data_IF_894884934622
#
_entry.id   IF_894884934622
#
_cell.length_a   1.000
_cell.length_b   1.000
_cell.length_c   1.000
_cell.angle_alpha   90.00
_cell.angle_beta   90.00
_cell.angle_gamma   90.00
#
_symmetry.space_group_name_H-M   'P 1'
#
loop_
_entity.id
_entity.type
_entity.pdbx_description
1 polymer ?
#
# COMPACT_ATOMS: atom_id res chain seq x y z
N UNK A 1 27.66 -5.41 29.34
CA UNK A 1 27.66 -6.38 28.63
C UNK A 1 25.82 -7.69 28.70
N UNK A 2 24.93 -6.94 28.58
CA UNK A 2 23.78 -7.83 29.14
C UNK A 2 23.62 -8.97 28.27
N UNK A 3 24.07 -10.18 28.57
CA UNK A 3 24.08 -11.76 28.07
C UNK A 3 22.01 -11.46 27.89
N UNK A 4 21.93 -11.43 26.82
CA UNK A 4 20.42 -11.45 25.97
C UNK A 4 19.86 -13.12 26.23
N UNK A 5 19.85 -13.25 27.20
CA UNK A 5 18.61 -14.41 27.49
C UNK A 5 17.40 -14.43 26.75
N UNK A 6 17.27 -13.67 25.92
CA UNK A 6 16.06 -13.28 24.68
C UNK A 6 16.65 -14.15 23.61
N UNK A 7 15.66 -15.05 22.69
CA UNK A 7 16.14 -15.53 21.29
C UNK A 7 15.10 -14.70 20.46
N UNK A 8 15.66 -14.62 19.60
CA UNK A 8 14.96 -13.13 18.40
C UNK A 8 15.14 -14.25 17.18
N UNK A 9 13.83 -14.48 16.71
CA UNK A 9 13.72 -15.51 15.66
C UNK A 9 13.51 -14.37 13.72
N UNK A 10 13.31 -14.74 13.06
CA UNK A 10 13.35 -14.25 12.13
C UNK A 10 12.29 -15.01 10.97
N UNK A 11 11.35 -14.49 10.43
CA UNK A 11 10.45 -15.57 9.80
C UNK A 11 10.31 -14.75 8.23
N UNK A 12 10.35 -15.43 7.56
CA UNK A 12 10.54 -15.34 6.09
C UNK A 12 9.22 -15.85 5.64
N UNK A 13 8.23 -15.22 5.52
CA UNK A 13 6.80 -15.34 5.11
C UNK A 13 6.44 -15.97 4.02
N UNK A 14 5.70 -17.08 3.57
CA UNK A 14 5.41 -17.62 1.68
C UNK A 14 4.68 -18.15 1.92
N UNK A 15 3.73 -18.21 1.15
CA UNK A 15 1.69 -18.70 0.66
C UNK A 15 1.83 -19.20 1.55
N UNK A 16 3.12 -20.53 1.43
CA UNK A 16 2.75 -21.99 1.40
C UNK A 16 3.48 -22.44 2.85
N UNK A 17 4.66 -21.73 3.05
CA UNK A 17 5.65 -22.36 4.04
C UNK A 17 6.16 -20.84 4.52
N UNK A 18 6.70 -21.24 5.45
CA UNK A 18 7.09 -19.87 6.89
C UNK A 18 8.93 -20.40 7.00
N UNK A 19 9.79 -20.00 6.58
CA UNK A 19 11.81 -20.13 6.85
C UNK A 19 11.54 -19.27 8.42
N UNK A 20 12.09 -20.05 9.28
CA UNK A 20 12.22 -19.84 10.64
C UNK A 20 13.85 -20.04 10.96
N UNK A 21 14.42 -18.30 11.33
CA UNK A 21 15.80 -18.68 11.78
C UNK A 21 15.92 -17.91 13.18
N UNK A 22 16.57 -18.82 14.72
CA UNK A 22 16.56 -18.21 15.59
C UNK A 22 18.08 -18.40 16.38
N UNK A 23 17.98 -17.19 16.50
CA UNK A 23 19.33 -16.59 17.00
C UNK A 23 19.22 -16.33 18.31
N UNK A 24 20.48 -16.47 19.33
CA UNK A 24 20.41 -15.96 20.60
C UNK A 24 22.50 -15.20 20.48
N UNK A 25 22.91 -14.32 20.86
CA UNK A 25 23.82 -13.68 21.23
C UNK A 25 24.44 -13.74 20.14
N UNK A 26 24.36 -13.98 18.83
CA UNK A 26 24.58 -14.25 17.34
C UNK A 26 24.81 -15.61 17.34
N UNK A 27 24.48 -16.37 17.38
CA UNK A 27 24.57 -18.06 17.14
C UNK A 27 23.23 -18.63 16.89
N UNK A 28 23.49 -19.04 15.77
CA UNK A 28 21.83 -19.71 15.23
C UNK A 28 22.06 -20.89 15.71
N UNK A 29 20.83 -21.22 16.70
CA UNK A 29 20.31 -21.93 17.90
C UNK A 29 19.38 -23.05 17.05
N UNK A 30 18.12 -22.66 16.32
CA UNK A 30 17.05 -23.50 15.12
C UNK A 30 17.43 -22.95 13.73
N UNK A 31 16.84 -23.69 12.64
CA UNK A 31 17.03 -22.89 11.55
C UNK A 31 15.68 -24.17 10.90
N UNK A 32 14.54 -23.74 10.27
CA UNK A 32 13.89 -24.78 9.91
C UNK A 32 12.86 -24.28 8.59
N UNK A 33 12.31 -24.90 8.79
CA UNK A 33 11.11 -24.33 7.80
C UNK A 33 9.63 -25.19 8.24
N UNK A 34 8.70 -24.26 8.33
CA UNK A 34 7.34 -24.46 9.23
C UNK A 34 6.51 -24.51 7.43
N UNK A 35 5.33 -25.39 7.82
CA UNK A 35 3.97 -25.60 7.01
C UNK A 35 3.18 -23.70 7.28
N UNK A 36 2.78 -22.79 6.07
CA UNK A 36 2.32 -21.96 6.55
C UNK A 36 1.07 -22.08 7.37
N UNK A 37 1.41 -22.41 9.13
CA UNK A 37 -0.03 -22.35 9.81
C UNK A 37 0.23 -21.75 11.26
N UNK A 38 -0.51 -21.42 11.55
CA UNK A 38 -0.15 -20.07 12.55
C UNK A 38 0.36 -20.95 14.10
N UNK A 39 -0.34 -21.50 14.09
CA UNK A 39 -0.05 -22.77 15.38
C UNK A 39 1.26 -23.25 15.25
N UNK A 40 1.70 -23.81 13.78
CA UNK A 40 2.80 -24.26 14.10
C UNK A 40 3.95 -23.85 14.11
N UNK A 41 3.90 -22.11 14.02
CA UNK A 41 4.91 -21.45 14.17
C UNK A 41 4.87 -20.71 15.31
N UNK A 42 3.44 -20.80 16.41
CA UNK A 42 3.44 -20.59 17.76
C UNK A 42 4.17 -22.02 18.47
N UNK A 43 4.18 -22.72 18.27
CA UNK A 43 4.43 -24.32 18.97
C UNK A 43 6.49 -24.09 18.76
N UNK A 44 6.92 -23.65 17.48
CA UNK A 44 7.80 -23.42 17.90
C UNK A 44 8.55 -22.47 18.10
N UNK A 45 8.05 -21.02 18.59
CA UNK A 45 8.32 -19.96 18.85
C UNK A 45 8.04 -20.36 20.59
N UNK A 46 7.08 -21.10 21.20
CA UNK A 46 7.51 -21.26 22.59
C UNK A 46 8.12 -22.47 23.31
N UNK A 47 8.97 -22.34 22.40
CA UNK A 47 10.45 -23.44 23.08
C UNK A 47 11.15 -23.03 23.70
N UNK A 48 11.49 -21.91 23.45
CA UNK A 48 12.04 -20.56 24.05
C UNK A 48 11.29 -19.61 25.53
N UNK A 49 11.76 -19.86 26.55
CA UNK A 49 10.83 -19.08 27.81
C UNK A 49 11.21 -17.50 27.61
N UNK A 50 11.85 -17.07 26.54
CA UNK A 50 12.16 -15.61 26.52
C UNK A 50 12.18 -15.43 24.78
N UNK A 51 11.09 -15.16 24.21
CA UNK A 51 11.69 -14.95 22.62
C UNK A 51 10.70 -13.80 21.93
N UNK A 52 11.22 -13.41 20.98
CA UNK A 52 11.00 -12.15 20.46
C UNK A 52 10.74 -12.10 18.75
N UNK A 53 10.04 -12.21 17.69
CA UNK A 53 10.19 -12.71 16.57
C UNK A 53 9.55 -11.39 15.54
N UNK A 54 10.20 -11.45 14.22
CA UNK A 54 9.81 -10.29 13.26
C UNK A 54 9.83 -11.46 12.05
N UNK A 55 8.94 -10.23 10.75
CA UNK A 55 8.85 -10.83 9.53
C UNK A 55 8.27 -9.91 9.14
N UNK A 56 8.84 -9.55 7.37
CA UNK A 56 8.55 -8.60 6.44
C UNK A 56 7.02 -8.29 6.42
N UNK A 57 6.47 -7.43 6.18
CA UNK A 57 4.77 -7.09 5.49
C UNK A 57 5.13 -7.78 3.75
N UNK A 58 3.86 -8.59 3.90
CA UNK A 58 3.86 -9.22 2.50
C UNK A 58 2.47 -9.74 1.72
N UNK A 59 2.21 -10.14 0.76
CA UNK A 59 0.92 -10.47 0.29
C UNK A 59 0.03 -11.50 1.44
N UNK A 60 0.67 -12.16 2.11
CA UNK A 60 0.51 -12.77 3.57
C UNK A 60 -0.21 -12.39 4.12
N UNK A 61 -0.44 -10.58 4.38
CA UNK A 61 -1.07 -10.01 5.47
C UNK A 61 -0.58 -9.80 6.58
N UNK A 62 -1.70 -9.90 7.23
CA UNK A 62 -1.58 -9.82 9.11
C UNK A 62 -1.94 -10.53 10.09
N UNK A 63 -2.13 -12.24 9.49
CA UNK A 63 -3.03 -12.64 10.35
C UNK A 63 -1.59 -13.31 11.33
N UNK A 64 -0.95 -13.80 11.04
CA UNK A 64 0.42 -14.48 11.91
C UNK A 64 0.64 -13.13 13.00
N UNK A 65 0.81 -11.83 12.75
CA UNK A 65 1.32 -10.58 13.88
C UNK A 65 0.37 -10.75 14.86
N UNK A 66 -0.88 -10.98 14.26
CA UNK A 66 -2.88 -11.08 15.27
C UNK A 66 -2.65 -12.54 15.68
N UNK A 67 -2.35 -13.51 15.24
CA UNK A 67 -2.08 -14.78 16.02
C UNK A 67 -1.79 -14.77 17.44
N UNK A 68 0.07 -14.30 16.86
CA UNK A 68 1.10 -14.71 17.67
C UNK A 68 0.43 -13.62 18.97
N UNK A 69 0.02 -12.14 18.71
CA UNK A 69 0.25 -11.11 19.22
C UNK A 69 -0.98 -11.14 20.69
N UNK A 70 -2.00 -12.08 20.24
CA UNK A 70 -2.98 -12.30 21.07
C UNK A 70 -2.94 -13.30 21.96
N UNK A 71 -2.03 -14.30 21.62
CA UNK A 71 -1.33 -15.19 22.27
C UNK A 71 -0.26 -14.63 23.81
N UNK A 72 -0.09 -13.27 23.51
CA UNK A 72 1.40 -12.47 24.27
C UNK A 72 2.86 -13.10 23.73
N UNK A 73 2.77 -13.30 22.52
CA UNK A 73 4.33 -13.43 21.85
C UNK A 73 4.78 -12.31 21.48
N UNK A 74 6.28 -11.02 21.52
CA UNK A 74 6.64 -10.18 21.12
C UNK A 74 6.47 -10.69 19.49
N UNK A 75 5.64 -10.44 18.71
CA UNK A 75 5.99 -9.67 16.84
C UNK A 75 6.10 -8.82 16.14
N UNK A 76 6.96 -8.83 15.60
CA UNK A 76 6.97 -7.29 15.08
C UNK A 76 6.89 -7.43 13.33
N UNK A 77 6.32 -6.64 12.31
CA UNK A 77 5.95 -6.42 11.32
C UNK A 77 7.07 -5.37 10.64
N UNK A 78 7.71 -5.59 10.06
CA UNK A 78 8.78 -4.59 9.05
C UNK A 78 8.34 -4.68 7.91
N UNK A 79 8.97 -3.25 7.40
CA UNK A 79 8.83 -2.95 5.84
C UNK A 79 10.00 -3.35 5.11
N UNK A 80 9.63 -4.24 4.33
CA UNK A 80 10.63 -4.75 3.03
C UNK A 80 11.45 -3.69 2.43
N UNK A 81 11.19 -2.73 2.24
CA UNK A 81 11.63 -1.27 1.47
C UNK A 81 12.69 -0.75 2.80
N UNK A 82 12.32 -0.63 4.57
CA UNK A 82 13.16 -0.26 5.20
C UNK A 82 14.17 -1.15 5.54
N UNK A 83 14.39 -2.28 5.37
CA UNK A 83 15.07 -3.29 5.93
C UNK A 83 16.70 -3.49 5.48
N UNK A 84 17.40 -3.32 6.43
CA UNK A 84 18.81 -2.49 5.81
C UNK A 84 19.70 -3.57 4.49
N UNK A 85 20.16 -3.39 3.55
CA UNK A 85 20.54 -4.45 2.49
C UNK A 85 22.42 -3.64 2.91
N UNK A 86 23.24 -4.95 2.58
CA UNK A 86 24.89 -4.68 2.36
C UNK A 86 24.37 -4.52 0.89
N UNK A 87 25.55 -3.38 0.92
CA UNK A 87 26.23 -3.48 -0.82
C UNK A 87 26.79 -4.54 -1.07
N UNK A 88 26.55 -5.29 -2.49
CA UNK A 88 27.01 -6.07 -2.83
C UNK A 88 25.71 -8.03 -2.44
N UNK A 89 25.38 -8.12 -1.82
CA UNK A 89 23.69 -8.91 -1.57
C UNK A 89 22.95 -8.87 -2.33
N UNK A 90 23.45 -9.70 -3.77
CA UNK A 90 23.14 -10.38 -4.90
C UNK A 90 22.15 -11.41 -4.91
N UNK A 91 22.32 -12.37 -3.99
CA UNK A 91 21.94 -13.90 -4.08
C UNK A 91 20.87 -13.41 -2.79
N UNK A 92 19.81 -13.58 -3.47
CA UNK A 92 18.52 -13.85 -2.31
C UNK A 92 17.97 -15.38 -2.24
N UNK A 93 18.16 -15.64 -1.13
CA UNK A 93 17.52 -17.30 -0.35
C UNK A 93 17.02 -17.28 0.54
N UNK A 94 15.73 -18.08 0.77
CA UNK A 94 15.24 -18.29 2.07
C UNK A 94 15.54 -18.24 3.45
N UNK A 95 16.66 -18.71 2.93
CA UNK A 95 17.93 -19.41 4.64
C UNK A 95 18.29 -17.77 5.24
N UNK A 96 19.03 -17.45 4.68
CA UNK A 96 19.72 -16.31 4.51
C UNK A 96 18.63 -14.71 5.06
N UNK A 97 17.62 -14.81 3.97
CA UNK A 97 16.35 -13.66 4.44
C UNK A 97 15.95 -13.88 5.91
N UNK A 98 15.79 -15.22 6.16
CA UNK A 98 15.24 -15.26 8.05
C UNK A 98 16.37 -14.94 8.89
N UNK A 99 17.60 -15.35 8.68
CA UNK A 99 19.20 -15.25 8.84
C UNK A 99 19.08 -13.65 9.42
N UNK A 100 18.91 -12.89 8.43
CA UNK A 100 19.52 -11.56 7.82
C UNK A 100 17.86 -10.76 9.07
N UNK A 101 16.97 -11.52 8.87
CA UNK A 101 15.85 -10.72 9.50
C UNK A 101 16.05 -10.67 11.29
N UNK A 102 16.38 -12.13 11.18
CA UNK A 102 16.83 -12.25 12.86
C UNK A 102 18.47 -11.56 13.77
N UNK A 103 19.08 -11.42 12.89
CA UNK A 103 20.29 -10.53 13.28
C UNK A 103 20.14 -9.23 13.03
N UNK A 104 19.32 -8.35 12.48
CA UNK A 104 18.82 -6.96 12.00
C UNK A 104 17.92 -6.95 13.42
N UNK A 105 17.26 -7.58 13.82
CA UNK A 105 16.51 -7.36 14.98
C UNK A 105 16.56 -7.58 16.17
N UNK A 106 17.90 -8.23 16.39
CA UNK A 106 18.25 -8.75 17.56
C UNK A 106 19.62 -7.70 17.91
N UNK A 107 19.89 -6.47 16.76
CA UNK A 107 20.73 -5.68 16.89
C UNK A 107 19.82 -4.25 16.41
N UNK A 108 18.62 -4.45 17.31
CA UNK A 108 17.71 -3.48 17.31
C UNK A 108 17.64 -2.71 15.94
N UNK A 109 17.82 -2.55 14.71
CA UNK A 109 18.41 -2.11 12.97
C UNK A 109 17.40 -2.40 12.38
N UNK A 110 15.79 -2.68 12.83
CA UNK A 110 14.78 -3.13 12.54
C UNK A 110 13.61 -1.66 13.10
N UNK A 111 13.04 -1.15 12.25
CA UNK A 111 11.78 -0.30 12.51
C UNK A 111 10.57 -0.96 12.60
N UNK A 112 9.76 -1.51 13.63
CA UNK A 112 8.25 -2.42 12.80
C UNK A 112 7.60 -1.11 12.46
N UNK A 113 6.85 -1.70 11.38
CA UNK A 113 5.55 -0.53 10.79
C UNK A 113 4.12 -0.89 12.03
N UNK A 114 3.38 0.13 11.71
CA UNK A 114 2.37 -0.11 12.80
C UNK A 114 1.38 -0.82 11.68
N UNK A 115 0.87 -2.06 12.63
CA UNK A 115 0.14 -3.16 12.02
C UNK A 115 -1.29 -2.84 11.77
N UNK A 116 -2.25 -2.36 10.93
CA UNK A 116 -3.82 -1.99 10.61
C UNK A 116 -4.78 -2.77 11.46
N UNK A 117 -5.52 -2.59 12.19
CA UNK A 117 -6.89 -3.18 12.72
C UNK A 117 -7.58 -3.96 11.33
N UNK A 118 -8.45 -4.95 12.02
CA UNK A 118 -8.65 -5.66 10.72
C UNK A 118 -10.30 -4.83 9.70
N UNK A 119 -10.86 -3.97 10.66
CA UNK A 119 -11.45 -2.68 10.13
C UNK A 119 -10.68 -1.69 9.04
N UNK A 120 -9.45 -1.55 9.57
CA UNK A 120 -8.52 -0.20 8.85
C UNK A 120 -8.30 -1.00 7.38
N UNK A 121 -7.80 -2.28 7.57
CA UNK A 121 -7.51 -3.60 6.77
C UNK A 121 -8.61 -3.39 5.33
N UNK A 122 -9.71 -3.77 5.80
CA UNK A 122 -10.84 -4.21 4.92
C UNK A 122 -11.32 -2.75 3.95
N UNK A 123 -11.30 -1.28 5.22
CA UNK A 123 -11.31 0.15 4.57
C UNK A 123 -10.39 0.53 3.73
N UNK A 124 -9.06 0.11 3.82
CA UNK A 124 -8.03 -0.02 2.75
C UNK A 124 -8.23 -0.52 1.43
N UNK A 125 -8.66 -1.66 1.69
CA UNK A 125 -8.65 -3.01 0.48
C UNK A 125 -9.86 -2.20 -0.42
N UNK A 126 -11.01 -1.45 -0.02
CA UNK A 126 -12.13 -0.81 -0.78
C UNK A 126 -11.52 0.36 -1.42
N UNK A 127 -10.68 1.37 -0.42
CA UNK A 127 -10.39 2.35 -1.20
C UNK A 127 -9.17 1.73 -2.50
N UNK A 128 -8.56 0.98 -2.22
CA UNK A 128 -7.24 0.23 -3.41
C UNK A 128 -7.75 -0.20 -4.45
N UNK A 129 -8.97 -1.27 -4.38
CA UNK A 129 -9.90 -1.68 -5.38
C UNK A 129 -10.66 -0.48 -6.45
N UNK A 130 -10.96 0.64 -5.62
CA UNK A 130 -11.37 1.72 -6.05
C UNK A 130 -10.27 2.16 -7.24
N UNK A 131 -8.94 2.57 -6.97
CA UNK A 131 -7.91 3.39 -7.39
C UNK A 131 -7.28 1.75 -8.43
N UNK A 132 -7.56 0.70 -8.65
CA UNK A 132 -7.65 -0.46 -9.51
C UNK A 132 -8.64 -0.44 -10.29
N UNK A 133 -10.03 0.32 -10.41
CA UNK A 133 -10.96 0.68 -11.22
C UNK A 133 -10.56 1.66 -11.76
N UNK A 134 -10.18 3.31 -11.40
CA UNK A 134 -9.67 4.12 -11.95
C UNK A 134 -8.40 3.56 -12.69
N UNK A 135 -7.26 2.99 -12.65
CA UNK A 135 -6.17 2.54 -13.17
C UNK A 135 -6.70 1.84 -14.59
N UNK A 136 -7.95 0.75 -14.17
CA UNK A 136 -8.65 0.07 -15.20
C UNK A 136 -9.21 0.63 -16.34
N UNK A 137 -10.16 1.72 -15.61
CA UNK A 137 -10.79 2.62 -16.33
C UNK A 137 -9.88 3.49 -17.65
N UNK A 138 -8.55 4.13 -17.10
CA UNK A 138 -7.69 4.68 -17.87
C UNK A 138 -7.09 3.86 -19.11
N UNK A 139 -6.95 2.24 -18.77
CA UNK A 139 -5.88 1.70 -19.92
C UNK A 139 -7.23 1.27 -20.65
N UNK A 140 -8.66 1.02 -20.30
CA UNK A 140 -9.57 1.08 -21.58
C UNK A 140 -9.62 2.27 -22.53
N UNK A 141 -9.82 3.22 -21.68
CA UNK A 141 -10.17 4.76 -22.47
C UNK A 141 -8.68 5.18 -23.72
N UNK A 142 -7.85 4.38 -22.93
CA UNK A 142 -6.46 4.57 -24.31
C UNK A 142 -6.84 3.82 -25.08
N UNK A 143 -7.05 1.87 -24.96
CA UNK A 143 -7.63 1.10 -26.14
C UNK A 143 -8.04 1.32 -27.14
N UNK A 144 -9.60 1.81 -26.09
CA UNK A 144 -10.47 2.41 -27.12
C UNK A 144 -10.27 3.50 -28.21
N UNK A 145 -9.52 4.46 -27.21
CA UNK A 145 -9.16 5.60 -28.15
C UNK A 145 -8.12 5.12 -29.59
N UNK A 146 -6.95 4.72 -28.76
CA UNK A 146 -6.00 4.25 -30.38
C UNK A 146 -6.54 3.29 -31.05
N UNK A 147 -7.85 2.57 -30.55
CA UNK A 147 -8.30 1.78 -31.60
C UNK A 147 -9.58 2.43 -32.95
N UNK A 148 -9.98 3.50 -32.13
CA UNK A 148 -10.66 4.43 -32.88
C UNK A 148 -9.88 4.85 -33.87
N UNK A 149 -8.67 5.63 -33.07
CA UNK A 149 -7.44 6.63 -33.82
C UNK A 149 -6.82 5.77 -35.14
N UNK A 150 -6.79 4.45 -34.91
CA UNK A 150 -6.01 3.46 -36.33
C UNK A 150 -7.16 3.13 -37.10
N UNK A 151 -8.19 3.59 -36.94
CA UNK A 151 -9.31 3.19 -37.67
C UNK A 151 -9.74 4.56 -38.47
N UNK A 152 -8.98 5.90 -38.54
CA UNK A 152 -9.40 6.75 -39.13
C UNK A 152 -10.52 7.80 -37.87
N UNK A 153 -10.78 7.34 -36.86
CA UNK A 153 -11.86 7.59 -36.11
C UNK A 153 -11.32 9.25 -35.21
N UNK A 154 -11.54 9.77 -34.88
CA UNK A 154 -11.50 10.79 -34.10
C UNK A 154 -12.35 11.37 -32.87
N UNK A 155 -11.99 10.43 -31.82
CA UNK A 155 -12.93 10.92 -30.39
C UNK A 155 -12.94 12.75 -30.57
N UNK A 156 -14.53 13.14 -30.28
CA UNK A 156 -14.74 14.40 -30.40
C UNK A 156 -14.24 14.60 -28.63
N UNK A 157 -13.65 16.32 -28.47
CA UNK A 157 -13.54 16.87 -27.65
C UNK A 157 -12.01 16.13 -27.02
N UNK A 158 -12.56 16.69 -25.25
CA UNK A 158 -10.80 16.85 -24.78
C UNK A 158 -10.97 15.50 -23.93
N UNK A 159 -12.42 15.57 -23.00
CA UNK A 159 -12.99 14.95 -22.35
C UNK A 159 -13.84 13.69 -22.25
N UNK A 160 -13.42 13.14 -21.14
CA UNK A 160 -14.98 11.54 -21.26
C UNK A 160 -15.82 12.15 -20.64
N UNK A 161 -17.06 12.69 -21.74
CA UNK A 161 -18.09 13.05 -21.71
C UNK A 161 -19.20 12.18 -21.74
N UNK A 162 -20.57 12.65 -21.62
CA UNK A 162 -21.76 12.16 -22.45
C UNK A 162 -22.03 12.72 -23.66
N UNK A 163 -21.64 13.38 -24.64
CA UNK A 163 -21.72 13.52 -25.60
C UNK A 163 -20.34 12.78 -26.26
N UNK A 164 -19.36 11.89 -25.65
CA UNK A 164 -18.82 11.11 -25.89
C UNK A 164 -18.80 9.85 -26.00
N UNK A 165 -19.52 9.65 -25.16
CA UNK A 165 -20.64 8.17 -25.22
C UNK A 165 -21.28 8.18 -25.73
N UNK A 166 -22.29 9.06 -26.23
CA UNK A 166 -22.84 9.01 -27.39
C UNK A 166 -22.38 8.75 -28.72
N UNK A 167 -21.14 9.58 -29.10
CA UNK A 167 -20.59 9.42 -30.15
C UNK A 167 -20.01 8.16 -30.18
N UNK A 168 -19.33 7.08 -29.25
CA UNK A 168 -18.94 6.14 -29.38
C UNK A 168 -20.15 4.88 -29.67
N UNK A 169 -21.54 5.35 -28.64
CA UNK A 169 -22.70 3.87 -29.02
C UNK A 169 -23.03 4.28 -30.80
N UNK A 170 -22.43 5.09 -31.37
CA UNK A 170 -23.09 5.43 -33.24
C UNK A 170 -21.55 4.57 -33.79
N UNK A 171 -20.90 4.22 -33.32
CA UNK A 171 -19.69 3.89 -34.24
C UNK A 171 -20.00 2.89 -35.09
N UNK A 172 -19.84 2.68 -36.11
CA UNK A 172 -19.89 1.03 -37.27
C UNK A 172 -18.99 0.93 -37.53
N UNK A 173 -18.65 -0.21 -37.83
CA UNK A 173 -17.11 -0.50 -38.30
C UNK A 173 -17.25 -1.54 -39.82
N UNK A 174 -16.29 -1.64 -40.80
CA UNK A 174 -16.70 -2.27 -41.88
C UNK A 174 -16.50 -4.08 -42.00
N UNK A 175 -15.89 -4.12 -41.32
CA UNK A 175 -15.70 -5.97 -40.87
C UNK A 175 -16.23 -5.73 -39.80
N UNK A 176 -16.84 -6.98 -39.39
CA UNK A 176 -17.16 -8.06 -38.34
C UNK A 176 -16.31 -8.04 -36.99
N UNK A 177 -15.45 -8.02 -37.52
CA UNK A 177 -14.05 -8.42 -36.80
C UNK A 177 -13.53 -7.31 -36.10
N UNK A 178 -13.49 -6.43 -36.39
CA UNK A 178 -13.33 -4.54 -36.15
C UNK A 178 -14.36 -4.05 -35.12
N UNK A 179 -15.47 -4.44 -35.21
CA UNK A 179 -16.95 -3.91 -34.65
C UNK A 179 -16.91 -5.21 -33.03
N UNK A 180 -16.95 -6.39 -33.50
CA UNK A 180 -16.87 -7.08 -31.97
C UNK A 180 -15.73 -6.84 -31.31
N UNK A 181 -14.24 -6.35 -31.69
CA UNK A 181 -13.00 -5.67 -30.93
C UNK A 181 -13.71 -4.43 -30.45
N UNK A 182 -14.08 -3.37 -31.27
CA UNK A 182 -14.34 -2.01 -30.59
C UNK A 182 -15.71 -2.14 -29.47
N UNK A 183 -16.95 -3.59 -29.43
CA UNK A 183 -18.04 -3.30 -28.68
C UNK A 183 -17.29 -4.20 -27.70
N UNK A 184 -16.53 -4.88 -27.65
CA UNK A 184 -15.42 -5.42 -26.54
C UNK A 184 -14.89 -4.64 -25.54
N UNK A 185 -14.03 -3.75 -26.46
CA UNK A 185 -13.68 -2.82 -25.47
C UNK A 185 -14.62 -1.38 -24.68
N UNK A 186 -15.81 -0.99 -25.78
CA UNK A 186 -16.52 -0.11 -25.42
C UNK A 186 -17.30 -0.96 -23.81
N UNK A 187 -17.82 -2.32 -24.11
CA UNK A 187 -18.34 -2.73 -22.56
C UNK A 187 -17.30 -3.01 -21.72
N UNK A 188 -15.82 -3.26 -21.84
CA UNK A 188 -15.23 -3.29 -20.83
C UNK A 188 -14.75 -2.30 -19.88
N UNK A 189 -15.41 -1.12 -20.87
CA UNK A 189 -15.96 0.27 -20.30
C UNK A 189 -16.66 0.71 -19.58
N UNK A 190 -17.65 0.33 -20.05
CA UNK A 190 -18.79 0.46 -19.15
C UNK A 190 -19.11 -0.47 -17.47
N UNK A 191 -18.22 -1.58 -17.92
CA UNK A 191 -17.80 -2.27 -16.96
C UNK A 191 -17.12 -1.90 -15.78
N UNK A 192 -16.33 -1.35 -16.19
CA UNK A 192 -15.45 -0.89 -14.71
C UNK A 192 -16.11 0.56 -14.65
N UNK A 193 -16.83 1.04 -15.30
CA UNK A 193 -17.26 2.48 -15.14
C UNK A 193 -18.70 1.55 -13.58
N UNK A 194 -19.56 1.01 -14.11
CA UNK A 194 -20.00 0.30 -12.83
C UNK A 194 -19.71 -0.06 -11.48
N UNK A 195 -18.61 -0.91 -12.27
CA UNK A 195 -17.62 -1.20 -10.79
C UNK A 195 -17.17 -0.22 -9.73
N UNK A 196 -16.80 0.99 -10.52
CA UNK A 196 -16.40 2.29 -9.89
C UNK A 196 -17.27 2.87 -8.75
N UNK A 197 -18.40 2.76 -9.58
CA UNK A 197 -19.71 3.69 -8.64
C UNK A 197 -19.88 2.29 -7.48
N UNK A 198 -20.17 1.23 -7.74
CA UNK A 198 -20.44 0.52 -6.98
C UNK A 198 -19.34 0.79 -5.85
N UNK A 199 -18.11 0.99 -5.60
CA UNK A 199 -17.23 0.80 -5.10
C UNK A 199 -17.13 2.10 -4.35
N UNK A 200 -17.28 3.61 -5.30
CA UNK A 200 -17.92 5.04 -4.53
C UNK A 200 -18.55 4.88 -3.67
N UNK A 201 -20.05 4.23 -3.65
CA UNK A 201 -21.02 4.37 -2.81
C UNK A 201 -20.93 3.43 -1.61
N UNK A 202 -20.09 2.47 -1.90
CA UNK A 202 -19.60 1.64 -0.59
C UNK A 202 -18.52 2.56 0.10
N UNK A 203 -17.43 2.99 -0.03
CA UNK A 203 -16.47 4.28 0.07
C UNK A 203 -17.81 5.06 1.21
N UNK A 204 -18.53 5.92 0.53
CA UNK A 204 -19.53 6.63 0.66
C UNK A 204 -19.88 5.88 2.29
N UNK A 205 -20.41 4.85 2.19
CA UNK A 205 -21.04 4.70 3.27
C UNK A 205 -20.20 4.10 4.15
N UNK A 206 -18.97 3.45 4.14
CA UNK A 206 -17.78 2.93 5.22
C UNK A 206 -17.60 4.59 5.74
N UNK A 207 -17.04 5.68 5.25
CA UNK A 207 -17.36 6.93 5.77
C UNK A 207 -17.79 7.80 6.53
N UNK A 208 -19.16 6.95 6.63
CA UNK A 208 -20.25 7.79 7.08
C UNK A 208 -20.68 6.95 8.16
N UNK A 209 -20.51 5.47 8.66
CA UNK A 209 -20.95 4.56 9.37
C UNK A 209 -20.09 4.16 10.20
N UNK A 210 -19.12 4.33 10.16
CA UNK A 210 -17.89 3.66 10.81
C UNK A 210 -16.79 4.69 11.87
N UNK A 211 -15.64 3.93 12.32
CA UNK A 211 -14.62 5.14 12.94
C UNK A 211 -14.06 5.96 12.62
N UNK A 212 -14.64 5.84 10.65
CA UNK A 212 -13.88 7.02 10.15
C UNK A 212 -14.39 8.37 10.03
N UNK A 213 -15.54 8.19 10.64
CA UNK A 213 -16.38 9.45 10.57
C UNK A 213 -16.04 10.97 10.58
N UNK A 214 -15.98 10.73 11.68
CA UNK A 214 -15.31 12.23 12.41
C UNK A 214 -13.96 12.93 11.71
N UNK A 215 -12.86 11.71 11.21
CA UNK A 215 -11.98 11.88 10.95
C UNK A 215 -12.05 12.44 9.34
N UNK A 216 -12.82 11.78 8.67
CA UNK A 216 -13.38 12.29 7.43
C UNK A 216 -13.82 13.35 7.25
N UNK A 217 -14.77 13.88 8.30
CA UNK A 217 -15.49 15.00 8.46
C UNK A 217 -14.50 16.16 8.49
N UNK A 218 -13.72 16.19 9.34
CA UNK A 218 -12.36 17.46 9.49
C UNK A 218 -11.41 17.11 8.27
N UNK A 219 -11.21 16.33 7.90
CA UNK A 219 -10.42 16.16 6.60
C UNK A 219 -11.04 16.63 5.98
N UNK A 220 -12.17 16.69 5.57
CA UNK A 220 -12.99 17.18 4.19
C UNK A 220 -12.98 18.89 4.48
N UNK A 221 -12.80 19.57 5.59
CA UNK A 221 -12.63 20.91 5.61
C UNK A 221 -11.51 21.38 5.18
N UNK A 222 -10.60 20.35 4.42
CA UNK A 222 -9.31 20.37 4.01
C UNK A 222 -9.63 21.07 2.18
N UNK A 223 -9.09 22.31 1.93
CA UNK A 223 -9.97 22.34 0.68
C UNK A 223 -9.41 21.46 -0.31
N UNK A 224 -10.16 20.74 -1.26
CA UNK A 224 -9.06 19.70 -2.51
C UNK A 224 -9.47 18.50 -1.50
N UNK A 225 -10.31 18.43 -0.59
CA UNK A 225 -10.66 16.99 0.00
C UNK A 225 -11.93 16.28 -0.07
N UNK A 226 -12.16 15.41 -0.87
CA UNK A 226 -13.35 15.22 -0.98
C UNK A 226 -13.99 13.67 -0.53
N UNK A 227 -15.24 12.86 0.43
CA UNK A 227 -15.14 11.62 1.01
C UNK A 227 -14.16 11.04 0.53
N UNK A 228 -13.92 10.46 -0.82
CA UNK A 228 -13.00 9.23 -1.41
C UNK A 228 -11.41 9.60 -1.03
N UNK A 229 -11.18 11.16 -1.00
CA UNK A 229 -9.98 11.29 -0.60
C UNK A 229 -9.60 11.31 1.29
N UNK A 230 -10.56 11.96 1.53
CA UNK A 230 -10.45 11.33 3.24
C UNK A 230 -10.51 10.56 3.97
N UNK A 231 -10.94 9.40 2.98
CA UNK A 231 -11.07 8.04 3.80
C UNK A 231 -9.79 7.59 3.50
N UNK A 232 -9.40 7.49 1.86
CA UNK A 232 -8.38 7.06 1.49
C UNK A 232 -6.97 7.39 2.13
N UNK A 233 -7.02 9.07 2.48
CA UNK A 233 -5.96 9.45 3.40
C UNK A 233 -6.30 8.32 5.10
N UNK A 234 -7.50 8.90 5.65
CA UNK A 234 -7.42 8.02 6.51
C UNK A 234 -7.11 6.53 7.00
N UNK A 235 -7.55 5.94 6.41
CA UNK A 235 -7.29 4.43 6.40
C UNK A 235 -6.09 3.95 5.89
N UNK A 236 -5.04 4.74 4.84
CA UNK A 236 -3.71 4.58 4.68
C UNK A 236 -2.66 4.97 5.93
N UNK A 237 -3.07 5.84 6.51
CA UNK A 237 -2.23 6.38 8.05
C UNK A 237 -2.82 5.54 8.95
N UNK A 238 -4.22 5.46 8.91
CA UNK A 238 -4.43 5.05 10.16
C UNK A 238 -4.91 6.09 11.79
N UNK A 239 -3.67 5.61 12.67
CA UNK A 239 -3.66 6.52 13.87
C UNK A 239 -2.68 7.82 13.57
N UNK A 240 -2.88 9.04 13.36
CA UNK A 240 -2.28 10.56 13.29
C UNK A 240 -1.48 10.59 14.71
N UNK A 241 -2.28 9.92 16.09
CA UNK A 241 -1.66 10.83 16.73
C UNK A 241 -0.04 10.09 16.87
N UNK A 242 0.66 8.73 16.14
CA UNK A 242 1.91 8.77 16.49
C UNK A 242 2.73 9.41 15.51
N UNK A 243 2.27 10.80 14.73
CA UNK A 243 3.25 11.47 14.37
C UNK A 243 3.07 12.21 16.07
N UNK A 244 4.01 13.10 16.20
CA UNK A 244 4.66 14.09 17.14
C UNK A 244 4.28 15.72 16.01
N UNK A 245 5.00 15.23 15.03
CA UNK A 245 4.74 17.09 13.82
C UNK A 245 4.19 16.79 12.64
N UNK A 246 4.03 17.45 11.92
CA UNK A 246 3.65 17.46 10.36
C UNK A 246 4.83 16.88 9.81
N UNK A 247 6.23 17.32 10.01
CA UNK A 247 7.27 17.40 9.72
C UNK A 247 7.66 15.52 9.53
N UNK A 248 6.74 14.98 10.16
CA UNK A 248 7.09 13.21 10.89
C UNK A 248 6.00 12.59 9.53
N UNK A 249 4.97 13.20 9.92
CA UNK A 249 3.98 12.90 8.26
C UNK A 249 4.39 12.67 7.12
N UNK A 250 4.90 14.33 6.62
CA UNK A 250 5.38 14.33 5.44
C UNK A 250 6.47 13.44 5.20
N UNK A 251 7.62 13.11 6.24
CA UNK A 251 8.61 12.13 5.66
C UNK A 251 8.02 10.87 6.02
N UNK A 252 7.13 10.42 6.71
CA UNK A 252 6.20 8.86 6.11
C UNK A 252 5.87 8.78 4.62
N UNK A 253 5.34 9.88 4.66
CA UNK A 253 4.81 9.74 2.84
C UNK A 253 5.67 10.01 1.69
N UNK A 254 6.97 10.19 2.21
CA UNK A 254 7.95 10.90 1.33
C UNK A 254 7.81 12.24 -0.06
N UNK A 255 7.21 13.01 0.74
CA UNK A 255 6.98 14.56 0.86
C UNK A 255 8.37 15.65 1.20
N UNK A 256 9.30 14.76 2.05
CA UNK A 256 10.08 15.47 2.39
C UNK A 256 11.55 15.73 1.24
N UNK A 257 12.38 16.70 0.59
CA UNK A 257 13.47 16.71 -0.27
C UNK A 257 13.93 16.01 0.63
N UNK A 258 14.65 15.45 -0.89
CA UNK A 258 16.28 13.81 -0.44
C UNK A 258 17.19 15.49 -0.17
N UNK A 259 18.53 14.88 0.69
CA UNK A 259 19.54 15.62 1.53
C UNK A 259 20.91 14.88 1.08
N UNK A 260 21.42 15.79 0.43
CA UNK A 260 22.89 14.90 0.17
C UNK A 260 23.77 15.99 0.59
N UNK A 261 24.03 16.37 1.95
CA UNK A 261 24.70 17.89 2.37
C UNK A 261 26.09 16.95 2.76
N UNK A 262 27.08 17.90 2.65
CA UNK A 262 28.56 18.04 3.62
C UNK A 262 28.83 18.77 3.78
N UNK A 263 29.78 19.24 4.87
CA UNK A 263 29.76 20.53 5.48
C UNK A 263 29.38 21.47 5.51
N UNK A 264 29.68 22.72 4.78
CA UNK A 264 28.72 23.70 4.39
C UNK A 264 27.99 23.63 3.07
N UNK A 265 28.16 23.24 2.22
CA UNK A 265 27.27 22.60 1.06
C UNK A 265 25.66 22.37 1.43
N UNK A 266 24.46 22.63 1.44
CA UNK A 266 23.42 21.76 1.32
C UNK A 266 23.09 21.72 -0.21
N UNK A 267 22.66 20.40 -0.49
CA UNK A 267 22.15 20.10 -1.47
C UNK A 267 20.98 19.02 -1.17
N UNK A 268 20.13 20.11 -1.70
CA UNK A 268 18.58 19.01 -1.78
C UNK A 268 17.96 19.08 -3.29
N UNK A 269 17.77 18.08 -3.24
CA UNK A 269 17.26 16.93 -4.19
C UNK A 269 15.93 17.33 -4.47
N UNK A 270 14.89 16.06 -5.43
CA UNK A 270 13.40 15.63 -5.69
C UNK A 270 12.98 15.32 -3.97
N UNK A 271 11.71 15.08 -4.13
CA UNK A 271 11.04 14.24 -3.13
C UNK A 271 11.63 12.88 -3.09
N UNK A 272 11.89 12.54 -1.40
CA UNK A 272 12.60 11.19 -1.28
C UNK A 272 11.62 10.07 -1.77
N UNK A 273 10.23 9.89 -2.16
CA UNK A 273 9.39 9.01 -2.13
C UNK A 273 9.14 7.91 -2.00
N UNK A 274 10.00 7.93 -0.44
CA UNK A 274 10.02 6.83 0.56
C UNK A 274 8.30 6.56 1.06
N UNK A 275 7.80 5.63 1.45
CA UNK A 275 6.41 5.55 1.89
C UNK A 275 5.40 5.09 0.93
N UNK A 276 4.31 5.87 1.54
CA UNK A 276 3.08 5.05 1.27
C UNK A 276 2.41 6.05 -0.34
N UNK A 277 2.79 5.64 -0.98
CA UNK A 277 2.84 6.16 -2.38
C UNK A 277 0.91 7.05 -2.56
N UNK A 278 0.17 6.14 -2.12
CA UNK A 278 -1.41 6.15 -2.46
C UNK A 278 -1.47 7.79 -1.80
N UNK A 279 -1.16 7.88 -0.40
CA UNK A 279 -1.22 8.42 0.27
C UNK A 279 -0.61 10.01 -0.65
N UNK A 280 0.62 9.79 -0.97
CA UNK A 280 1.50 10.67 -1.03
C UNK A 280 0.93 11.31 -2.67
N UNK A 281 -0.11 10.75 -3.30
CA UNK A 281 -0.50 11.09 -4.78
C UNK A 281 -2.01 11.79 -4.20
N UNK A 282 -3.21 11.30 -2.84
CA UNK A 282 -3.84 12.00 -3.10
C UNK A 282 -3.65 13.41 -2.41
N UNK A 283 -2.73 13.56 -1.29
CA UNK A 283 -2.08 14.71 -0.59
C UNK A 283 -1.61 15.90 -1.87
N UNK A 284 -1.21 15.20 -3.01
CA UNK A 284 -0.55 16.37 -3.79
C UNK A 284 -2.24 16.54 -4.73
N UNK A 285 -2.53 15.55 -5.28
CA UNK A 285 -4.19 16.01 -5.50
C UNK A 285 -4.76 17.08 -4.91
N UNK A 286 -4.92 17.07 -4.07
CA UNK A 286 -5.42 18.01 -2.90
C UNK A 286 -5.06 19.08 -2.81
N UNK A 287 -3.51 18.63 -3.00
CA UNK A 287 -3.01 20.46 -3.34
C UNK A 287 -3.03 21.37 -4.40
N UNK A 288 -3.51 20.76 -5.19
CA UNK A 288 -3.65 21.50 -6.77
C UNK A 288 -4.53 22.32 -6.61
N UNK A 289 -5.61 21.78 -5.98
CA UNK A 289 -6.52 22.97 -5.66
C UNK A 289 -6.13 23.99 -4.69
N UNK A 290 -5.18 23.95 -4.47
CA UNK A 290 -4.73 25.70 -3.63
C UNK A 290 -4.32 26.21 -4.31
N UNK A 291 -4.21 26.27 -5.99
CA UNK A 291 -3.57 26.61 -6.72
C UNK A 291 -4.79 27.66 -7.29
N UNK A 292 -6.06 27.52 -7.01
CA UNK A 292 -6.48 27.93 -7.64
C UNK A 292 -7.46 28.90 -6.84
N UNK A 293 -8.28 29.53 -7.21
CA UNK A 293 -8.83 30.56 -6.41
C UNK A 293 -10.17 30.19 -6.24
N UNK A 294 -10.53 30.57 -4.88
CA UNK A 294 -11.92 29.98 -4.35
C UNK A 294 -12.94 30.41 -5.35
N UNK A 295 -13.63 29.38 -5.78
CA UNK A 295 -15.23 29.49 -6.10
C UNK A 295 -16.31 30.04 -4.76
N UNK A 296 -16.61 31.55 -4.64
CA UNK A 296 -17.62 31.58 -3.64
C UNK A 296 -18.81 31.41 -4.37
N UNK A 297 -19.30 30.54 -4.16
CA UNK A 297 -20.76 30.11 -4.36
C UNK A 297 -21.71 31.12 -3.54
#
# INVERSE_FOLDING_TARGET
MFESTTVTVGLDVHASSIRLAAIRADELLDERTLPYDEEAVERALRRWPSVRCCYEAGPTGFGLYRHLSARGLDCQVVAPGLVPQRPGDRVKTDPRDARKLARLHAGGLLEPIHVPSPEQEAARDLVRAREDGRLDRMRDRHRLSKFCLRHGRRLPGRSWSVSRRIWLSQQRFPFAAEQLTFDSYLHALDLVDARIEALERAIDETAEQGPWRELVAMLRCLRGVDTLTALGIAVEIGDFGRFRTAAELMAFVGLVPSEHSSGEQRRQGSITKVGNSHVRRLLVEAAWHARRRPKVG
#
